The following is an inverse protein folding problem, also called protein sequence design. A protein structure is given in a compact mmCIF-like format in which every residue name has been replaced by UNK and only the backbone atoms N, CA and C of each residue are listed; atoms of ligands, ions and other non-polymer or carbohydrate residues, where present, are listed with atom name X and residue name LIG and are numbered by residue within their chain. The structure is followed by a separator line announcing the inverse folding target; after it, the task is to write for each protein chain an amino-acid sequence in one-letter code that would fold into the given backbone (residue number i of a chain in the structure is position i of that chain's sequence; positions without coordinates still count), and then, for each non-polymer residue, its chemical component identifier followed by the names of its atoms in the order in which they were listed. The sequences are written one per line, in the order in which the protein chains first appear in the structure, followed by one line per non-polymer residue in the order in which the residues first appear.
data_IF_578333633855
#
_entry.id   IF_578333633855
#
_cell.length_a   1.000
_cell.length_b   1.000
_cell.length_c   1.000
_cell.angle_alpha   90.00
_cell.angle_beta   90.00
_cell.angle_gamma   90.00
#
_symmetry.space_group_name_H-M   'P 1'
#
loop_
_entity.id
_entity.type
_entity.pdbx_description
1 polymer ?
#
# COMPACT_ATOMS: atom_id res chain seq x y z
N UNK A 1 -25.16 84.03 -50.29
CA UNK A 1 -23.58 83.25 -50.73
C UNK A 1 -23.02 83.58 -48.67
N UNK A 2 -23.84 84.66 -47.86
CA UNK A 2 -22.90 84.63 -46.66
C UNK A 2 -23.72 83.79 -45.67
N UNK A 3 -24.60 83.10 -46.02
CA UNK A 3 -25.44 82.21 -44.92
C UNK A 3 -24.61 80.53 -45.67
N UNK A 4 -24.64 80.11 -46.64
CA UNK A 4 -23.75 79.06 -47.27
C UNK A 4 -22.12 79.12 -46.59
N UNK A 5 -21.28 80.05 -46.58
CA UNK A 5 -20.25 79.97 -45.66
C UNK A 5 -20.28 79.89 -44.38
N UNK A 6 -21.16 80.29 -43.90
CA UNK A 6 -21.48 80.11 -42.32
C UNK A 6 -21.74 78.74 -42.57
N UNK A 7 -22.90 77.46 -42.98
CA UNK A 7 -22.98 77.01 -43.04
C UNK A 7 -22.07 76.00 -43.15
N UNK A 8 -21.02 76.22 -43.92
CA UNK A 8 -19.48 75.31 -44.34
C UNK A 8 -18.48 75.56 -42.63
N UNK A 9 -18.49 76.60 -42.44
CA UNK A 9 -17.49 76.83 -41.57
C UNK A 9 -18.15 75.88 -40.27
N UNK A 10 -19.46 75.79 -40.04
CA UNK A 10 -20.22 74.96 -38.77
C UNK A 10 -20.17 73.82 -39.13
N UNK A 11 -20.17 73.45 -40.11
CA UNK A 11 -19.98 71.80 -40.56
C UNK A 11 -19.07 71.45 -40.68
N UNK A 12 -17.39 72.46 -40.90
CA UNK A 12 -16.12 71.71 -40.67
C UNK A 12 -15.47 72.09 -39.34
N UNK A 13 -15.81 73.20 -38.08
CA UNK A 13 -16.42 72.82 -37.09
C UNK A 13 -16.52 71.47 -36.23
N UNK A 14 -17.68 71.31 -36.66
CA UNK A 14 -18.60 69.63 -36.28
C UNK A 14 -17.43 68.63 -36.45
N UNK A 15 -16.98 69.05 -37.64
CA UNK A 15 -16.14 67.34 -38.33
C UNK A 15 -14.96 67.74 -37.29
N UNK A 16 -14.30 68.42 -37.45
CA UNK A 16 -13.00 68.74 -36.13
C UNK A 16 -13.12 68.18 -34.96
N UNK A 17 -14.13 69.03 -34.06
CA UNK A 17 -14.84 68.61 -33.10
C UNK A 17 -15.00 67.08 -33.23
N UNK A 18 -15.33 66.38 -34.07
CA UNK A 18 -15.74 64.95 -33.92
C UNK A 18 -14.39 64.06 -34.63
N UNK A 19 -13.72 64.59 -35.01
CA UNK A 19 -12.42 63.87 -35.26
C UNK A 19 -11.65 63.89 -34.00
N UNK A 20 -11.58 65.06 -33.26
CA UNK A 20 -11.06 65.42 -32.19
C UNK A 20 -11.08 64.31 -30.63
N UNK A 21 -12.75 64.28 -31.23
CA UNK A 21 -13.39 63.19 -29.94
C UNK A 21 -12.68 61.93 -30.66
N UNK A 22 -12.90 61.63 -31.45
CA UNK A 22 -12.39 60.15 -32.05
C UNK A 22 -11.30 59.58 -32.00
N UNK A 23 -10.21 60.64 -31.83
CA UNK A 23 -8.70 60.45 -31.41
C UNK A 23 -8.64 60.13 -30.26
N UNK A 24 -8.82 61.10 -29.21
CA UNK A 24 -8.69 60.73 -27.22
C UNK A 24 -9.21 59.25 -27.26
N UNK A 25 -8.29 58.46 -26.63
CA UNK A 25 -8.57 57.17 -25.96
C UNK A 25 -8.18 57.10 -24.61
N UNK A 26 -8.68 56.02 -23.34
CA UNK A 26 -7.99 56.08 -22.36
C UNK A 26 -7.46 54.50 -22.34
N UNK A 27 -6.41 54.59 -21.96
CA UNK A 27 -5.47 53.40 -21.04
C UNK A 27 -5.90 53.23 -19.57
N UNK A 28 -6.09 51.74 -19.52
CA UNK A 28 -6.32 51.31 -18.29
C UNK A 28 -5.15 51.08 -17.28
N UNK A 29 -5.01 51.03 -15.99
CA UNK A 29 -3.70 50.68 -15.35
C UNK A 29 -3.73 48.42 -15.75
N UNK A 30 -5.05 48.03 -16.05
CA UNK A 30 -5.44 46.49 -16.13
C UNK A 30 -4.86 46.16 -17.64
N UNK A 31 -4.96 47.39 -18.48
CA UNK A 31 -4.73 47.14 -19.81
C UNK A 31 -3.41 47.71 -21.09
N UNK A 32 -2.80 47.20 -21.61
CA UNK A 32 -1.34 47.33 -22.47
C UNK A 32 -2.46 47.67 -23.92
N UNK A 33 -1.92 48.78 -24.58
CA UNK A 33 -2.00 48.75 -25.63
C UNK A 33 -0.98 48.97 -27.33
N UNK A 34 -2.00 48.73 -28.06
CA UNK A 34 -1.15 48.41 -29.30
C UNK A 34 -1.95 49.26 -30.42
N UNK A 35 -1.18 50.01 -31.19
CA UNK A 35 -1.61 50.86 -32.24
C UNK A 35 -1.45 50.01 -33.49
N UNK A 36 -1.68 50.20 -33.77
CA UNK A 36 -2.15 49.51 -35.58
C UNK A 36 -2.52 50.53 -36.31
N UNK A 37 -2.01 50.66 -37.55
CA UNK A 37 -1.98 51.47 -38.93
C UNK A 37 -2.29 50.09 -40.00
N UNK A 38 -3.16 50.08 -40.63
CA UNK A 38 -3.58 49.22 -41.84
C UNK A 38 -2.88 47.60 -41.61
N UNK A 39 -3.16 47.27 -39.68
CA UNK A 39 -3.06 45.77 -39.61
C UNK A 39 -1.82 45.56 -39.12
N UNK A 40 -1.02 46.85 -39.28
CA UNK A 40 0.88 46.83 -38.93
C UNK A 40 1.08 47.81 -37.43
N UNK A 41 2.06 46.59 -36.31
CA UNK A 41 1.98 47.67 -35.23
C UNK A 41 2.67 48.92 -35.56
N UNK A 42 2.69 50.03 -35.35
CA UNK A 42 3.11 51.46 -35.10
C UNK A 42 3.82 51.69 -33.24
N UNK A 43 5.34 51.88 -33.65
CA UNK A 43 5.59 52.16 -32.14
C UNK A 43 5.82 51.44 -31.21
N UNK A 44 5.97 51.88 -29.96
CA UNK A 44 6.15 51.12 -28.90
C UNK A 44 5.02 50.81 -28.25
N UNK A 45 4.73 50.02 -27.55
CA UNK A 45 3.68 48.79 -26.57
C UNK A 45 2.88 50.58 -25.31
N UNK A 46 2.19 50.80 -25.30
CA UNK A 46 1.65 51.73 -24.64
C UNK A 46 1.18 50.84 -23.15
N UNK A 47 1.64 50.73 -22.57
CA UNK A 47 1.94 49.91 -21.03
C UNK A 47 1.19 51.37 -20.00
N UNK A 48 1.45 52.43 -19.82
CA UNK A 48 1.07 53.49 -18.74
C UNK A 48 -0.20 54.01 -19.40
N UNK A 49 -0.91 53.90 -17.96
CA UNK A 49 -2.52 54.25 -17.78
C UNK A 49 -2.59 55.85 -18.07
N UNK A 50 -3.34 56.31 -18.53
CA UNK A 50 -3.90 57.69 -18.89
C UNK A 50 -4.76 58.32 -19.96
N UNK A 51 -4.59 59.30 -20.52
CA UNK A 51 -5.49 59.92 -21.16
C UNK A 51 -4.11 59.81 -22.72
N UNK A 52 -4.32 59.48 -24.08
CA UNK A 52 -3.97 59.49 -24.60
C UNK A 52 -4.39 60.13 -26.49
N UNK A 53 -3.70 59.81 -27.63
CA UNK A 53 -4.16 60.37 -28.62
C UNK A 53 -3.85 59.72 -29.65
N UNK A 54 -4.06 59.07 -30.61
CA UNK A 54 -4.26 58.43 -32.13
C UNK A 54 -4.63 59.08 -33.11
N UNK A 55 -4.27 58.69 -34.25
CA UNK A 55 -4.91 59.25 -35.51
C UNK A 55 -6.05 58.68 -36.11
N UNK A 56 -7.33 59.40 -35.89
CA UNK A 56 -8.54 58.52 -36.04
C UNK A 56 -9.10 58.22 -37.78
N UNK A 57 -9.42 57.34 -37.41
CA UNK A 57 -9.80 56.52 -39.22
C UNK A 57 -8.14 55.52 -39.16
N UNK A 58 -7.26 56.12 -39.10
CA UNK A 58 -6.27 55.44 -39.79
C UNK A 58 -5.56 54.62 -38.46
N UNK A 59 -5.41 54.68 -37.18
CA UNK A 59 -4.71 54.34 -36.03
C UNK A 59 -6.23 53.18 -35.37
N UNK A 60 -5.80 51.84 -35.60
CA UNK A 60 -6.80 50.94 -34.76
C UNK A 60 -6.33 50.87 -33.50
N UNK A 61 -6.73 50.68 -32.47
CA UNK A 61 -6.44 49.99 -30.92
C UNK A 61 -6.45 48.99 -30.84
N UNK A 62 -5.23 48.04 -30.31
CA UNK A 62 -5.25 46.52 -29.74
C UNK A 62 -5.03 46.87 -28.77
N UNK A 63 -6.09 46.28 -27.69
CA UNK A 63 -6.13 46.02 -26.06
C UNK A 63 -5.88 44.96 -25.66
N UNK A 64 -4.98 45.09 -25.06
CA UNK A 64 -3.84 43.18 -24.08
C UNK A 64 -4.36 43.44 -22.78
N UNK A 65 -4.36 42.56 -22.26
CA UNK A 65 -4.63 42.34 -20.75
C UNK A 65 -3.11 42.43 -20.11
N UNK A 66 -3.22 42.94 -19.15
CA UNK A 66 -1.68 43.10 -18.31
C UNK A 66 -1.47 42.47 -16.84
N UNK A 67 -3.18 42.16 -16.85
CA UNK A 67 -3.11 41.01 -15.77
C UNK A 67 -2.57 39.73 -15.60
N UNK A 68 -2.58 38.69 -14.86
CA UNK A 68 -1.94 37.39 -14.83
C UNK A 68 -4.09 37.06 -15.07
N UNK A 69 -3.56 35.81 -16.37
CA UNK A 69 -4.40 35.11 -16.69
C UNK A 69 -4.72 33.40 -16.26
N UNK A 70 -5.60 33.26 -16.39
CA UNK A 70 -5.44 31.80 -16.14
C UNK A 70 -5.37 30.66 -17.43
N UNK A 71 -4.74 29.55 -17.40
CA UNK A 71 -4.71 28.75 -18.56
C UNK A 71 -5.62 26.76 -18.00
N UNK A 72 -6.73 26.90 -17.92
CA UNK A 72 -7.06 25.45 -17.64
C UNK A 72 -6.69 24.92 -18.75
N UNK A 73 -6.08 23.57 -18.60
CA UNK A 73 -5.90 22.56 -19.27
C UNK A 73 -7.26 21.14 -19.67
N UNK A 74 -7.73 21.11 -21.18
CA UNK A 74 -8.65 20.00 -20.94
C UNK A 74 -7.97 18.65 -20.40
N UNK A 75 -8.30 17.88 -19.67
CA UNK A 75 -8.33 16.52 -19.17
C UNK A 75 -7.60 15.55 -20.56
N UNK A 76 -6.34 15.12 -20.51
CA UNK A 76 -5.50 14.09 -21.66
C UNK A 76 -5.06 12.82 -21.06
N UNK A 77 -5.04 11.99 -21.74
CA UNK A 77 -5.08 11.00 -21.40
C UNK A 77 -3.39 10.83 -21.98
N UNK A 78 -2.67 10.48 -21.16
CA UNK A 78 -1.07 9.66 -21.06
C UNK A 78 0.02 8.81 -20.40
N UNK A 79 0.80 8.15 -20.95
CA UNK A 79 1.06 7.34 -20.47
C UNK A 79 2.30 7.51 -19.52
N UNK A 80 2.22 7.01 -18.58
CA UNK A 80 3.65 6.79 -17.40
C UNK A 80 4.74 6.08 -17.73
N UNK A 81 5.78 6.33 -17.64
CA UNK A 81 7.47 5.13 -17.51
C UNK A 81 6.87 3.81 -17.15
N UNK A 82 5.79 3.64 -16.26
CA UNK A 82 5.46 2.08 -16.35
C UNK A 82 4.49 1.68 -16.52
N UNK A 83 4.01 2.53 -17.61
CA UNK A 83 3.25 2.30 -19.03
C UNK A 83 1.80 1.75 -18.29
N UNK A 84 1.38 2.93 -17.00
CA UNK A 84 -0.06 3.30 -16.89
C UNK A 84 -0.29 4.51 -17.47
N UNK A 85 -1.69 4.30 -18.04
CA UNK A 85 -2.46 5.41 -18.79
C UNK A 85 -3.37 6.01 -17.82
N UNK A 86 -3.07 7.30 -17.51
CA UNK A 86 -3.40 8.47 -16.62
C UNK A 86 -3.90 9.19 -17.26
N UNK A 87 -5.22 9.92 -16.70
CA UNK A 87 -5.70 11.16 -17.13
C UNK A 87 -5.57 12.51 -16.51
N UNK A 88 -4.19 13.36 -16.90
CA UNK A 88 -4.07 14.12 -16.23
C UNK A 88 -4.80 15.90 -16.38
N UNK A 89 -4.88 16.51 -15.67
CA UNK A 89 -5.78 17.79 -15.53
C UNK A 89 -4.86 18.91 -14.85
N UNK A 90 -3.94 20.00 -15.92
CA UNK A 90 -3.51 20.91 -15.81
C UNK A 90 -4.24 22.57 -15.50
N UNK A 91 -3.11 23.46 -14.49
CA UNK A 91 -3.32 24.38 -14.58
C UNK A 91 -2.55 25.16 -14.32
N UNK A 92 -2.48 26.09 -15.10
CA UNK A 92 -1.06 27.10 -15.34
C UNK A 92 -2.09 28.69 -15.15
N UNK A 93 -0.70 29.47 -14.85
CA UNK A 93 -0.69 31.00 -14.40
C UNK A 93 0.02 31.54 -15.26
N UNK A 94 -0.45 32.82 -16.35
CA UNK A 94 0.72 33.04 -17.35
C UNK A 94 0.35 34.55 -17.16
N UNK A 95 0.90 35.50 -17.62
CA UNK A 95 1.02 37.02 -18.26
C UNK A 95 1.22 37.18 -19.86
N UNK A 96 0.90 38.16 -20.02
CA UNK A 96 1.98 38.88 -21.55
C UNK A 96 2.84 40.09 -20.77
N UNK A 97 4.15 39.28 -21.01
CA UNK A 97 5.25 40.99 -21.01
C UNK A 97 5.68 41.44 -21.71
N UNK A 98 5.64 40.97 -23.48
CA UNK A 98 5.78 41.67 -24.62
C UNK A 98 4.66 41.97 -25.67
N UNK A 99 3.54 42.71 -24.96
CA UNK A 99 2.52 42.49 -26.00
C UNK A 99 2.68 42.83 -27.76
N UNK A 100 4.02 42.95 -28.43
CA UNK A 100 4.84 43.08 -29.30
C UNK A 100 4.40 41.89 -30.15
N UNK A 101 5.44 41.10 -29.43
CA UNK A 101 5.15 39.96 -29.70
C UNK A 101 4.41 38.87 -29.51
N UNK A 102 3.92 39.37 -28.30
CA UNK A 102 2.17 38.46 -28.64
C UNK A 102 1.27 39.11 -29.31
N UNK A 103 1.25 40.15 -29.88
CA UNK A 103 0.29 40.59 -30.75
C UNK A 103 0.45 40.28 -32.48
N UNK A 104 2.50 40.18 -32.71
CA UNK A 104 2.73 39.95 -33.74
C UNK A 104 2.56 37.95 -34.29
N UNK A 105 2.75 37.66 -33.06
CA UNK A 105 2.74 36.09 -33.22
C UNK A 105 0.73 35.11 -32.81
N UNK A 106 0.61 35.84 -32.10
CA UNK A 106 -0.65 34.94 -31.88
C UNK A 106 -1.60 35.81 -31.76
N UNK A 107 -1.46 37.30 -31.71
CA UNK A 107 -2.86 38.25 -32.31
C UNK A 107 -3.90 38.90 -30.97
N UNK A 108 -4.54 37.26 -30.78
CA UNK A 108 -5.35 37.56 -29.53
C UNK A 108 -5.70 36.11 -28.27
N UNK A 109 -6.30 36.32 -27.78
CA UNK A 109 -5.92 35.53 -26.60
C UNK A 109 -6.65 34.28 -26.65
N UNK A 110 -7.30 33.95 -27.96
CA UNK A 110 -7.89 32.35 -27.92
C UNK A 110 -6.94 31.71 -29.00
N UNK A 111 -6.22 32.12 -29.78
CA UNK A 111 -4.76 32.02 -30.37
C UNK A 111 -3.43 31.39 -29.46
N UNK A 112 -3.70 32.59 -28.53
CA UNK A 112 -2.58 32.19 -27.33
C UNK A 112 -3.07 30.56 -26.64
N UNK A 113 -4.11 30.97 -25.96
CA UNK A 113 -4.64 29.79 -25.50
C UNK A 113 -4.25 28.15 -26.01
N UNK A 114 -4.98 28.53 -27.63
CA UNK A 114 -4.38 27.15 -28.31
C UNK A 114 -2.81 27.06 -28.28
N UNK A 115 -2.09 27.97 -28.56
CA UNK A 115 -0.33 27.59 -28.34
C UNK A 115 0.13 27.21 -27.03
N UNK A 116 -0.67 27.92 -26.03
CA UNK A 116 -0.02 27.02 -24.66
C UNK A 116 -1.02 25.94 -23.85
N UNK A 117 -1.93 25.45 -25.13
CA UNK A 117 -2.56 24.25 -25.05
C UNK A 117 -1.68 23.01 -25.87
N UNK A 118 -1.00 23.55 -26.82
CA UNK A 118 0.12 22.34 -27.82
C UNK A 118 1.27 22.61 -26.76
N UNK A 119 1.95 23.75 -25.76
CA UNK A 119 3.15 23.72 -25.58
C UNK A 119 3.15 22.79 -24.43
N UNK A 120 2.03 23.30 -23.74
CA UNK A 120 1.94 22.80 -22.24
C UNK A 120 1.46 21.54 -22.33
N UNK A 121 0.82 20.94 -22.84
CA UNK A 121 0.33 19.66 -23.26
C UNK A 121 1.46 18.90 -23.48
N UNK A 122 2.20 19.36 -24.78
CA UNK A 122 3.29 18.19 -25.27
C UNK A 122 4.33 18.33 -23.88
N UNK A 123 4.74 19.56 -23.16
CA UNK A 123 5.71 19.37 -22.41
C UNK A 123 4.86 18.40 -21.38
N UNK A 124 3.52 18.81 -20.79
CA UNK A 124 3.40 17.78 -19.57
C UNK A 124 3.29 16.18 -20.43
N UNK A 125 3.16 15.46 -21.57
CA UNK A 125 3.36 14.32 -21.89
C UNK A 125 4.83 13.83 -22.03
N UNK A 126 5.65 14.72 -22.28
CA UNK A 126 6.91 14.47 -21.95
C UNK A 126 7.84 13.97 -20.89
N UNK A 127 7.06 15.07 -19.52
CA UNK A 127 7.56 15.03 -18.53
C UNK A 127 6.87 13.27 -18.07
N UNK A 128 5.43 13.67 -17.95
CA UNK A 128 4.75 12.57 -17.57
C UNK A 128 5.10 10.59 -17.88
N UNK A 129 5.91 10.85 -19.73
CA UNK A 129 6.10 9.46 -20.34
C UNK A 129 7.45 9.23 -19.04
N UNK A 130 8.56 10.19 -18.56
CA UNK A 130 9.81 9.99 -18.23
C UNK A 130 9.81 9.76 -16.52
N UNK A 131 8.50 9.72 -16.26
CA UNK A 131 8.23 9.29 -14.84
C UNK A 131 7.55 8.44 -14.34
N UNK A 132 7.82 7.84 -12.80
CA UNK A 132 6.69 6.47 -12.90
C UNK A 132 5.88 7.43 -12.18
N UNK A 133 4.45 6.89 -12.07
CA UNK A 133 3.13 7.54 -11.44
C UNK A 133 3.23 8.06 -10.16
N UNK A 134 3.89 7.00 -9.15
CA UNK A 134 3.97 7.58 -7.98
C UNK A 134 4.85 8.70 -7.40
N UNK A 135 5.85 9.18 -8.15
CA UNK A 135 6.31 10.41 -8.68
C UNK A 135 5.29 11.38 -8.38
N UNK A 136 4.62 10.68 -9.41
CA UNK A 136 3.77 12.14 -10.12
C UNK A 136 2.51 12.32 -9.03
N UNK A 137 2.39 11.44 -8.59
CA UNK A 137 0.80 11.74 -7.13
C UNK A 137 1.36 12.46 -5.91
N UNK A 138 2.64 11.75 -5.50
CA UNK A 138 3.18 11.81 -4.40
C UNK A 138 4.16 13.23 -4.24
N UNK A 139 3.64 13.84 -3.51
CA UNK A 139 4.98 15.37 -2.94
C UNK A 139 6.08 15.31 -1.72
N UNK A 140 5.28 14.52 -1.23
CA UNK A 140 6.15 14.18 0.66
C UNK A 140 7.22 12.98 0.09
N UNK A 141 8.52 13.29 -0.02
CA UNK A 141 9.36 11.88 0.28
C UNK A 141 9.44 11.33 1.50
N UNK A 142 9.23 11.65 2.53
CA UNK A 142 9.07 11.55 4.10
C UNK A 142 7.99 10.84 4.92
N UNK A 143 6.91 10.49 3.71
CA UNK A 143 6.13 10.13 4.27
C UNK A 143 5.85 8.96 4.47
N UNK A 144 6.16 8.22 6.01
CA UNK A 144 5.86 6.91 6.65
C UNK A 144 4.45 6.31 6.27
N UNK A 145 4.68 5.31 6.11
CA UNK A 145 3.01 4.56 6.00
C UNK A 145 2.49 4.48 7.71
N UNK A 146 1.34 4.46 7.29
CA UNK A 146 0.82 3.97 9.10
C UNK A 146 0.80 2.76 8.90
N UNK A 147 1.55 2.19 9.46
CA UNK A 147 1.79 1.42 10.61
C UNK A 147 0.87 0.11 11.37
N UNK A 148 0.15 -0.56 10.80
CA UNK A 148 -0.72 -1.40 11.88
C UNK A 148 0.19 -1.74 12.73
N UNK A 149 0.04 -1.53 14.36
CA UNK A 149 1.09 -2.20 15.48
C UNK A 149 0.85 -3.25 15.59
N UNK A 150 -0.08 -3.81 15.07
CA UNK A 150 -0.39 -5.04 14.77
C UNK A 150 0.18 -6.04 14.05
N UNK A 151 1.01 -5.66 13.01
CA UNK A 151 1.89 -6.58 12.47
C UNK A 151 3.20 -6.55 12.76
N UNK A 152 3.36 -8.03 12.61
CA UNK A 152 4.49 -9.28 13.47
C UNK A 152 5.87 -8.42 12.61
N UNK A 153 7.11 -9.05 13.14
CA UNK A 153 8.11 -8.74 12.86
C UNK A 153 8.49 -9.16 11.13
N UNK A 154 7.90 -10.62 11.04
CA UNK A 154 8.13 -11.11 9.66
C UNK A 154 6.97 -10.34 8.63
N UNK A 155 6.60 -9.67 9.13
CA UNK A 155 5.78 -9.31 8.05
C UNK A 155 6.10 -7.91 7.68
N UNK A 156 6.78 -6.99 8.93
CA UNK A 156 8.03 -6.04 8.35
C UNK A 156 9.02 -5.97 7.47
N UNK A 157 9.54 -7.30 7.34
CA UNK A 157 10.41 -7.89 6.54
C UNK A 157 9.96 -8.08 5.00
N UNK A 158 8.80 -8.82 4.89
CA UNK A 158 8.20 -8.95 3.68
C UNK A 158 7.77 -7.47 3.00
N UNK A 159 7.79 -6.30 3.67
CA UNK A 159 7.34 -5.00 3.13
C UNK A 159 6.20 -4.88 2.83
N UNK A 160 5.05 -5.63 3.25
CA UNK A 160 3.76 -5.38 3.19
C UNK A 160 3.28 -4.15 3.78
N UNK A 161 2.57 -3.24 2.70
CA UNK A 161 1.93 -1.49 3.08
C UNK A 161 3.30 -0.66 3.47
N UNK A 162 4.42 -1.24 2.38
CA UNK A 162 5.68 -0.29 2.84
C UNK A 162 5.14 0.54 1.05
N UNK A 163 5.25 1.78 1.63
CA UNK A 163 5.48 2.90 0.51
C UNK A 163 6.69 2.83 0.06
N UNK A 164 6.54 2.51 -1.94
CA UNK A 164 7.48 2.72 -2.68
C UNK A 164 8.28 3.81 -2.66
N UNK A 165 9.70 4.27 -2.49
CA UNK A 165 10.39 5.80 -2.27
C UNK A 165 10.15 6.63 -3.11
N UNK A 166 10.19 7.75 -2.94
CA UNK A 166 10.00 8.43 -4.22
C UNK A 166 11.60 9.06 -4.31
N UNK A 167 11.68 9.35 -5.48
CA UNK A 167 13.05 10.51 -5.78
C UNK A 167 12.78 11.50 -6.06
N UNK A 168 12.11 12.09 -6.82
CA UNK A 168 11.71 13.27 -7.25
C UNK A 168 11.04 13.95 -6.60
N UNK A 169 9.46 13.23 -6.64
CA UNK A 169 7.98 13.43 -6.57
C UNK A 169 7.41 14.55 -7.23
N UNK A 170 6.35 14.89 -6.84
CA UNK A 170 5.32 16.01 -7.95
C UNK A 170 5.74 16.98 -8.22
N UNK A 171 6.04 17.81 -6.94
CA UNK A 171 7.17 19.50 -7.11
C UNK A 171 8.46 19.19 -8.21
N UNK A 172 8.85 18.39 -8.32
CA UNK A 172 9.90 18.33 -9.43
C UNK A 172 9.16 18.34 -10.79
N UNK A 173 8.85 17.16 -10.97
CA UNK A 173 7.67 17.27 -12.21
C UNK A 173 7.15 18.38 -12.80
N UNK A 174 6.47 19.27 -11.69
CA UNK A 174 5.58 20.22 -12.17
C UNK A 174 7.16 21.51 -12.67
N UNK A 175 7.90 21.55 -12.05
CA UNK A 175 9.37 22.08 -11.99
C UNK A 175 9.97 21.84 -13.28
N UNK A 176 10.21 20.68 -13.46
CA UNK A 176 10.15 20.20 -14.94
C UNK A 176 9.71 20.59 -16.27
N UNK A 177 8.44 20.71 -16.32
CA UNK A 177 6.97 20.97 -16.82
C UNK A 177 7.35 22.74 -17.05
N UNK A 178 7.57 23.40 -15.98
CA UNK A 178 7.31 24.62 -16.26
C UNK A 178 8.62 25.02 -16.33
N UNK A 179 9.78 25.06 -16.57
CA UNK A 179 11.05 24.93 -17.12
C UNK A 179 11.25 24.86 -18.46
N UNK A 180 10.70 23.85 -18.99
CA UNK A 180 10.17 23.28 -20.71
C UNK A 180 9.64 24.43 -21.04
N UNK A 181 8.91 24.45 -20.54
CA UNK A 181 7.76 25.11 -21.64
C UNK A 181 7.89 26.44 -21.14
N UNK A 182 8.15 27.10 -20.33
CA UNK A 182 8.59 28.78 -20.18
C UNK A 182 9.97 29.37 -21.05
N UNK A 183 10.65 28.24 -21.31
CA UNK A 183 11.35 29.22 -22.81
C UNK A 183 11.00 28.82 -23.73
N UNK A 184 9.50 28.01 -24.19
CA UNK A 184 9.21 28.08 -25.33
C UNK A 184 7.91 29.13 -25.88
N UNK A 185 7.70 29.59 -24.57
CA UNK A 185 6.35 30.16 -24.30
C UNK A 185 6.81 31.76 -24.13
N UNK A 186 7.85 31.86 -23.78
CA UNK A 186 8.61 33.10 -23.84
C UNK A 186 8.77 34.22 -25.23
N UNK A 187 8.92 33.00 -26.50
CA UNK A 187 9.37 33.35 -27.75
C UNK A 187 7.73 34.22 -28.02
N UNK A 188 7.01 33.99 -27.91
CA UNK A 188 5.54 34.69 -27.48
C UNK A 188 5.11 36.23 -26.99
N UNK A 189 6.35 36.41 -26.20
CA UNK A 189 5.80 37.17 -25.55
C UNK A 189 4.98 37.44 -23.94
N UNK A 190 5.45 36.01 -23.46
CA UNK A 190 3.98 35.17 -22.74
C UNK A 190 5.13 35.12 -21.50
N UNK A 191 4.85 35.06 -20.38
CA UNK A 191 5.54 34.93 -19.06
C UNK A 191 4.72 33.75 -18.45
N UNK A 192 5.00 32.47 -18.28
CA UNK A 192 4.34 31.51 -17.58
C UNK A 192 4.95 31.82 -15.80
N UNK A 193 4.05 31.81 -14.89
CA UNK A 193 3.87 32.11 -13.72
C UNK A 193 4.13 30.72 -12.95
N UNK A 194 3.67 29.77 -12.73
CA UNK A 194 3.19 28.96 -12.52
C UNK A 194 2.31 28.01 -13.41
N UNK A 195 2.59 26.25 -13.09
CA UNK A 195 2.19 25.32 -13.48
C UNK A 195 1.68 24.22 -12.39
N UNK A 196 0.57 23.68 -12.00
CA UNK A 196 0.40 22.70 -11.53
C UNK A 196 -0.96 21.55 -11.65
N UNK A 197 -0.48 20.43 -11.33
CA UNK A 197 -1.32 19.02 -11.29
C UNK A 197 -2.17 19.70 -10.71
N UNK A 198 -3.95 19.80 -11.59
CA UNK A 198 -5.46 20.18 -10.65
C UNK A 198 -6.01 18.61 -10.39
N UNK A 199 -5.66 17.61 -11.01
CA UNK A 199 -6.35 16.17 -11.14
C UNK A 199 -5.55 15.42 -11.98
N UNK A 200 -5.20 13.98 -11.54
CA UNK A 200 -4.54 12.91 -11.88
C UNK A 200 -5.10 12.14 -11.46
N UNK A 201 -6.30 10.95 -12.24
CA UNK A 201 -6.71 9.57 -12.55
C UNK A 201 -6.10 8.75 -13.07
N UNK A 202 -6.54 7.59 -12.89
CA UNK A 202 -6.60 6.32 -13.90
C UNK A 202 -7.62 6.98 -15.49
N UNK A 203 -7.67 6.65 -16.70
CA UNK A 203 -8.05 6.42 -17.61
C UNK A 203 -9.24 5.71 -17.35
N UNK A 204 -10.37 5.81 -17.50
CA UNK A 204 -11.65 5.32 -17.25
C UNK A 204 -11.35 4.28 -18.36
N UNK A 205 -11.14 3.20 -18.88
CA UNK A 205 -10.77 2.48 -19.73
C UNK A 205 -10.06 1.63 -18.41
N UNK A 206 -9.52 1.74 -17.74
CA UNK A 206 -8.40 1.27 -17.43
C UNK A 206 -8.60 1.06 -16.04
N UNK A 207 -9.59 2.03 -15.38
CA UNK A 207 -9.99 2.04 -13.88
C UNK A 207 -10.22 0.68 -13.36
N UNK A 208 -11.31 -0.01 -14.04
CA UNK A 208 -11.79 -1.12 -13.71
C UNK A 208 -10.58 -2.21 -13.30
N UNK A 209 -9.97 -2.63 -14.68
CA UNK A 209 -8.53 -3.45 -14.48
C UNK A 209 -7.67 -3.39 -13.42
N UNK A 210 -7.59 -2.22 -13.14
CA UNK A 210 -6.64 -1.56 -11.87
C UNK A 210 -6.96 -2.53 -10.42
N UNK A 211 -8.44 -1.83 -10.30
CA UNK A 211 -8.95 -2.19 -9.60
C UNK A 211 -9.69 -3.74 -8.53
N UNK A 212 -9.92 -4.49 -10.03
CA UNK A 212 -9.99 -5.84 -9.93
C UNK A 212 -8.29 -6.40 -9.91
N UNK A 213 -7.04 -5.44 -10.02
CA UNK A 213 -6.04 -6.13 -10.11
C UNK A 213 -5.65 -5.93 -8.41
N UNK A 214 -5.82 -4.67 -7.69
CA UNK A 214 -6.07 -4.45 -6.35
C UNK A 214 -6.37 -5.45 -5.74
N UNK A 215 -7.97 -5.54 -5.55
CA UNK A 215 -8.60 -6.18 -5.07
C UNK A 215 -8.10 -7.97 -5.25
N UNK A 216 -7.60 -8.39 -6.28
CA UNK A 216 -7.26 -9.64 -6.44
C UNK A 216 -5.35 -9.85 -5.38
N UNK A 217 -4.77 -8.95 -5.78
CA UNK A 217 -3.56 -8.41 -4.83
C UNK A 217 -3.93 -8.44 -3.28
N UNK A 218 -4.82 -7.97 -2.65
CA UNK A 218 -5.36 -7.81 -1.13
C UNK A 218 -5.68 -9.40 -0.58
N UNK A 219 -6.76 -9.75 -1.82
CA UNK A 219 -7.42 -10.91 -1.41
C UNK A 219 -6.27 -12.20 -1.47
N UNK A 220 -5.05 -12.38 -2.37
CA UNK A 220 -4.08 -13.08 -2.01
C UNK A 220 -3.29 -12.39 -0.84
N UNK A 221 -2.69 -11.81 -0.26
CA UNK A 221 -2.58 -11.19 1.50
C UNK A 221 -2.93 -11.67 2.15
N UNK A 222 -4.66 -11.69 1.87
CA UNK A 222 -5.19 -12.11 3.09
C UNK A 222 -5.27 -13.86 3.61
N UNK A 223 -5.25 -14.42 2.13
CA UNK A 223 -5.17 -15.65 2.02
C UNK A 223 -3.85 -16.32 2.47
N UNK A 224 -3.07 -15.67 2.17
CA UNK A 224 -1.55 -15.86 2.59
C UNK A 224 -1.86 -15.71 4.22
N UNK A 225 -2.00 -14.89 4.94
CA UNK A 225 -1.95 -14.62 6.27
C UNK A 225 -3.10 -15.67 7.16
N UNK A 226 -4.01 -16.27 5.99
CA UNK A 226 -4.76 -16.92 6.67
C UNK A 226 -4.19 -18.15 6.43
N UNK A 227 -3.64 -18.60 5.92
CA UNK A 227 -3.10 -20.24 5.33
C UNK A 227 -1.79 -19.79 6.59
N UNK A 228 -0.87 -19.23 6.80
CA UNK A 228 0.14 -19.04 7.90
C UNK A 228 -0.23 -19.40 8.72
N UNK A 229 -1.53 -18.64 9.37
CA UNK A 229 -2.06 -18.38 10.85
C UNK A 229 -2.76 -19.68 11.19
N UNK A 230 -3.61 -20.48 10.08
CA UNK A 230 -4.27 -21.62 10.22
C UNK A 230 -2.52 -23.09 10.26
N UNK A 231 -1.93 -22.90 9.92
CA UNK A 231 -0.62 -23.62 9.98
C UNK A 231 -0.24 -23.06 11.28
N UNK A 232 0.24 -21.99 11.87
CA UNK A 232 0.72 -21.63 13.06
C UNK A 232 0.00 -22.77 14.18
N UNK A 233 -1.32 -22.65 14.06
CA UNK A 233 -2.33 -22.78 14.93
C UNK A 233 -2.30 -24.43 15.28
N UNK A 234 -2.06 -24.90 14.01
CA UNK A 234 -1.61 -26.64 14.00
C UNK A 234 -0.44 -26.55 14.79
N UNK A 235 0.91 -26.45 14.24
CA UNK A 235 1.62 -26.14 14.61
C UNK A 235 1.50 -26.12 16.41
N UNK A 236 1.13 -25.45 16.92
CA UNK A 236 0.74 -25.55 18.62
C UNK A 236 -0.09 -26.67 19.07
N UNK A 237 -0.77 -26.51 18.36
CA UNK A 237 -1.84 -27.80 18.64
C UNK A 237 -1.10 -29.09 18.53
N UNK A 238 -0.48 -28.90 17.73
CA UNK A 238 0.54 -30.15 17.44
C UNK A 238 1.22 -30.57 18.74
N UNK A 239 2.35 -29.41 19.06
CA UNK A 239 3.60 -29.11 20.02
C UNK A 239 2.80 -29.40 21.38
N UNK A 240 1.21 -28.95 21.21
CA UNK A 240 0.81 -28.73 23.13
C UNK A 240 0.03 -30.67 23.34
N UNK A 241 -0.10 -31.37 22.12
CA UNK A 241 -0.68 -32.34 21.98
C UNK A 241 0.60 -33.80 22.22
N UNK A 242 1.69 -33.29 21.95
CA UNK A 242 2.98 -33.91 21.54
C UNK A 242 3.64 -33.90 23.55
N UNK A 243 3.57 -32.48 24.15
CA UNK A 243 3.64 -32.12 25.69
C UNK A 243 3.49 -32.95 26.46
N UNK A 244 1.60 -33.35 26.59
CA UNK A 244 0.92 -33.68 27.13
C UNK A 244 1.37 -34.95 27.13
N UNK A 245 1.35 -35.80 26.10
CA UNK A 245 1.68 -37.09 25.84
C UNK A 245 3.17 -37.41 26.33
N UNK A 246 3.84 -36.81 26.70
CA UNK A 246 5.39 -36.68 26.79
C UNK A 246 5.08 -36.54 28.52
N UNK A 247 4.89 -35.66 28.80
CA UNK A 247 3.95 -35.61 30.22
C UNK A 247 3.59 -36.73 30.92
N UNK A 248 2.25 -37.17 30.23
CA UNK A 248 1.90 -38.44 30.97
C UNK A 248 2.60 -39.42 30.81
N UNK A 249 3.65 -40.06 29.82
CA UNK A 249 4.29 -40.83 29.64
C UNK A 249 5.22 -40.84 30.89
N UNK A 250 5.40 -39.77 30.91
CA UNK A 250 6.85 -39.47 32.07
C UNK A 250 6.60 -39.82 33.47
N UNK A 251 5.46 -39.60 33.59
CA UNK A 251 4.31 -39.59 35.02
C UNK A 251 4.17 -40.93 34.89
N UNK A 252 3.37 -41.64 34.04
CA UNK A 252 3.23 -43.02 33.71
C UNK A 252 4.68 -43.89 34.51
N UNK A 253 5.71 -44.20 33.82
CA UNK A 253 6.68 -44.04 34.02
C UNK A 253 7.32 -44.25 35.53
N UNK A 254 7.21 -42.96 35.89
CA UNK A 254 7.59 -42.60 37.91
C UNK A 254 6.65 -43.56 38.25
N UNK A 255 5.21 -43.95 38.45
CA UNK A 255 4.35 -44.43 38.81
C UNK A 255 4.79 -45.95 39.06
N UNK A 256 5.29 -46.72 37.62
CA UNK A 256 5.17 -47.93 37.78
C UNK A 256 6.42 -48.26 38.25
N UNK A 257 7.65 -47.02 38.19
CA UNK A 257 9.13 -47.61 39.13
C UNK A 257 8.76 -47.39 40.35
N UNK A 258 8.05 -46.52 40.95
CA UNK A 258 7.67 -46.29 42.37
C UNK A 258 6.90 -47.85 42.52
N UNK A 259 5.70 -48.43 41.79
CA UNK A 259 5.34 -49.61 41.99
C UNK A 259 6.29 -51.12 42.65
N UNK A 260 6.85 -50.90 41.23
CA UNK A 260 7.97 -51.77 40.89
C UNK A 260 9.28 -51.96 42.61
N UNK A 261 9.69 -50.82 42.53
CA UNK A 261 10.43 -50.36 44.02
C UNK A 261 9.55 -51.28 45.15
N UNK A 262 8.30 -50.05 45.37
CA UNK A 262 7.67 -50.94 46.51
C UNK A 262 7.38 -52.27 46.98
N UNK A 263 7.06 -53.22 45.21
CA UNK A 263 7.04 -54.34 45.27
C UNK A 263 7.98 -55.45 45.65
N UNK A 264 9.16 -54.93 44.96
CA UNK A 264 10.44 -55.47 45.31
C UNK A 264 10.65 -55.50 47.17
N UNK A 265 10.83 -54.49 47.40
CA UNK A 265 10.94 -53.86 48.58
C UNK A 265 9.94 -54.97 49.74
N UNK A 266 8.86 -54.72 49.53
CA UNK A 266 7.83 -55.79 49.98
C UNK A 266 8.32 -57.40 49.60
N UNK A 267 8.52 -57.94 48.60
CA UNK A 267 9.19 -59.01 48.46
C UNK A 267 10.00 -59.26 49.35
N UNK A 268 11.09 -58.97 49.13
CA UNK A 268 12.64 -58.89 49.78
C UNK A 268 12.39 -58.93 52.01
N UNK A 269 11.25 -57.98 52.20
CA UNK A 269 11.04 -58.03 53.77
C UNK A 269 10.46 -59.57 53.83
N UNK A 270 8.99 -59.43 52.97
CA UNK A 270 8.57 -61.17 52.88
C UNK A 270 9.54 -62.33 52.80
N UNK A 271 10.15 -62.58 52.06
CA UNK A 271 11.68 -63.13 52.13
C UNK A 271 12.44 -63.38 53.26
N UNK A 272 13.06 -62.14 54.03
CA UNK A 272 14.02 -62.25 54.72
C UNK A 272 13.09 -62.66 56.20
N UNK A 273 11.57 -62.41 56.17
CA UNK A 273 10.84 -62.67 57.46
C UNK A 273 10.99 -64.52 57.44
N UNK A 274 10.68 -65.15 56.49
CA UNK A 274 9.98 -66.36 55.90
C UNK A 274 11.47 -67.12 55.99
N UNK A 275 12.57 -67.00 55.43
CA UNK A 275 13.52 -67.56 55.44
C UNK A 275 14.21 -68.19 56.17
N UNK A 276 13.63 -67.41 57.32
CA UNK A 276 14.02 -67.72 58.92
C UNK A 276 14.20 -69.15 59.48
N UNK A 277 13.44 -69.67 58.81
CA UNK A 277 13.12 -71.43 59.40
C UNK A 277 12.66 -72.16 57.85
N UNK A 278 12.98 -73.42 57.67
CA UNK A 278 12.81 -74.14 56.95
C UNK A 278 11.04 -74.50 56.55
N UNK A 279 10.66 -74.39 57.53
CA UNK A 279 9.23 -74.70 57.98
C UNK A 279 8.59 -73.65 57.15
N UNK A 280 8.59 -72.40 57.51
CA UNK A 280 8.28 -71.19 57.49
C UNK A 280 8.27 -70.56 56.03
N UNK A 281 9.46 -71.07 55.16
CA UNK A 281 9.88 -70.89 53.96
C UNK A 281 8.74 -71.83 53.25
N UNK A 282 8.55 -72.79 53.58
CA UNK A 282 7.43 -74.06 52.66
C UNK A 282 6.00 -73.33 52.37
N UNK A 283 5.77 -72.62 54.02
CA UNK A 283 4.49 -72.35 54.47
C UNK A 283 4.36 -70.39 53.07
N UNK A 284 5.36 -69.97 52.97
CA UNK A 284 5.39 -68.54 52.37
C UNK A 284 5.37 -69.38 50.75
N UNK A 285 6.00 -70.46 50.34
CA UNK A 285 6.22 -70.86 49.20
C UNK A 285 4.74 -71.40 48.71
N UNK A 286 3.91 -72.27 49.93
CA UNK A 286 2.50 -72.33 49.27
C UNK A 286 1.71 -71.08 49.45
N UNK A 287 1.54 -70.43 50.21
CA UNK A 287 0.88 -69.25 50.10
C UNK A 287 1.15 -68.71 48.84
N UNK A 288 1.78 -68.27 48.66
CA UNK A 288 2.56 -67.15 47.36
C UNK A 288 2.38 -67.79 46.38
N UNK A 289 2.21 -69.33 46.19
CA UNK A 289 2.02 -70.28 44.76
C UNK A 289 0.68 -70.21 44.64
N UNK A 290 -0.47 -70.30 46.14
CA UNK A 290 -1.98 -69.98 45.98
C UNK A 290 -2.10 -68.77 45.62
N UNK A 291 -1.80 -67.52 46.07
CA UNK A 291 -2.00 -66.56 45.09
C UNK A 291 -1.61 -66.34 43.89
N UNK A 292 -0.65 -66.67 43.21
CA UNK A 292 -0.39 -66.55 41.97
C UNK A 292 -1.45 -67.22 41.13
N UNK A 293 -1.46 -68.16 41.54
CA UNK A 293 -2.45 -69.33 40.72
C UNK A 293 -3.73 -68.92 40.85
N UNK A 294 -4.48 -68.12 42.18
CA UNK A 294 -5.62 -67.28 42.42
C UNK A 294 -5.84 -65.85 41.13
N UNK A 295 -4.44 -65.18 40.74
CA UNK A 295 -4.50 -64.17 39.59
C UNK A 295 -4.42 -64.44 38.54
N UNK A 296 -3.67 -66.09 38.41
CA UNK A 296 -3.72 -66.33 36.71
C UNK A 296 -4.57 -67.03 36.32
N UNK A 297 -5.51 -67.57 37.21
CA UNK A 297 -6.16 -68.44 37.09
C UNK A 297 -7.37 -68.01 36.92
N UNK A 298 -8.14 -67.04 35.89
CA UNK A 298 -9.45 -66.06 35.98
C UNK A 298 -10.07 -66.96 35.06
N UNK A 299 -11.89 -66.48 35.38
CA UNK A 299 -13.25 -66.96 34.67
C UNK A 299 -12.76 -67.34 32.65
N UNK A 300 -11.37 -66.78 31.91
CA UNK A 300 -11.22 -66.69 30.89
C UNK A 300 -10.05 -67.64 30.74
N UNK A 301 -9.59 -68.39 31.70
CA UNK A 301 -8.53 -68.85 31.30
C UNK A 301 -7.88 -70.48 31.04
N UNK A 302 -7.78 -70.72 29.89
CA UNK A 302 -7.39 -72.14 29.43
C UNK A 302 -6.23 -72.60 30.25
N UNK A 303 -6.00 -73.55 31.57
CA UNK A 303 -4.89 -74.52 31.91
C UNK A 303 -5.13 -75.71 31.00
N UNK A 304 -3.90 -75.20 30.93
CA UNK A 304 -3.17 -76.97 30.26
C UNK A 304 -1.95 -77.51 31.35
N UNK A 305 -2.58 -78.55 31.99
CA UNK A 305 -1.14 -78.86 32.86
C UNK A 305 -0.88 -80.42 32.72
N UNK A 306 -0.10 -80.52 32.96
CA UNK A 306 0.71 -82.20 32.78
C UNK A 306 0.27 -82.77 34.45
N UNK A 307 0.46 -83.80 34.53
CA UNK A 307 0.48 -84.96 35.80
C UNK A 307 1.46 -84.36 36.53
N UNK A 308 2.70 -84.02 35.67
CA UNK A 308 3.99 -83.47 37.65
C UNK A 308 3.95 -82.09 37.29
N UNK A 309 2.87 -81.35 37.12
CA UNK A 309 2.81 -80.00 37.32
C UNK A 309 2.42 -79.57 38.88
N UNK A 310 3.71 -78.72 39.04
CA UNK A 310 3.83 -78.38 40.85
C UNK A 310 2.24 -78.07 41.64
N UNK A 311 1.09 -77.99 40.66
CA UNK A 311 -0.53 -77.90 40.61
C UNK A 311 -0.71 -79.25 41.87
N UNK A 312 -0.42 -80.26 41.00
CA UNK A 312 -0.80 -81.78 41.57
C UNK A 312 0.10 -81.79 42.50
N UNK A 313 0.97 -81.20 42.54
CA UNK A 313 1.80 -82.00 43.99
C UNK A 313 1.27 -81.58 45.07
N UNK A 314 0.51 -80.06 45.20
CA UNK A 314 -0.57 -79.65 46.00
C UNK A 314 -1.78 -80.23 46.47
N UNK A 315 -2.44 -80.85 45.37
CA UNK A 315 -3.50 -81.89 45.38
C UNK A 315 -3.36 -83.09 45.79
N UNK A 316 -1.74 -83.28 45.66
CA UNK A 316 -1.78 -84.51 46.36
C UNK A 316 -0.98 -84.96 47.33
N UNK A 317 -1.62 -83.73 48.68
CA UNK A 317 -1.00 -83.61 49.63
C UNK A 317 0.79 -83.81 49.70
N UNK A 318 1.41 -82.97 50.75
CA UNK A 318 2.43 -82.65 51.12
C UNK A 318 3.22 -83.84 51.08
N UNK A 319 4.20 -84.18 50.35
CA UNK A 319 4.88 -85.59 50.61
C UNK A 319 5.43 -85.74 51.92
N UNK A 320 4.97 -86.36 52.57
CA UNK A 320 5.20 -86.97 54.29
C UNK A 320 6.63 -87.29 54.35
N UNK A 321 7.51 -86.18 54.71
CA UNK A 321 8.70 -87.25 54.84
C UNK A 321 8.75 -88.37 55.53
N UNK A 322 10.05 -89.13 54.41
CA UNK A 322 9.66 -90.87 54.96
C UNK A 322 10.60 -91.40 55.96
N UNK A 323 10.92 -90.30 57.09
CA UNK A 323 12.22 -89.96 57.66
C UNK A 323 11.35 -90.00 59.16
N UNK A 324 9.99 -90.21 59.45
CA UNK A 324 9.66 -90.44 60.96
C UNK A 324 9.43 -91.98 61.56
N UNK A 325 10.29 -92.69 61.82
CA UNK A 325 10.03 -93.97 62.18
C UNK A 325 9.47 -93.56 64.00
N UNK A 326 7.84 -93.45 63.65
CA UNK A 326 7.27 -93.88 65.00
C UNK A 326 7.56 -95.32 65.51
N UNK A 327 8.16 -95.51 66.72
CA UNK A 327 7.98 -96.27 67.71
C UNK A 327 7.02 -96.41 68.23
N UNK A 328 6.41 -98.07 68.03
CA UNK A 328 5.08 -98.39 68.75
C UNK A 328 6.03 -98.86 70.24
N UNK A 329 5.57 -98.37 71.09
CA UNK A 329 5.28 -99.05 72.15
C UNK A 329 3.74 -99.43 72.59
#
# INVERSE_FOLDING_TARGET
MKSIKKGIIAALILGTSFSVYNALYTVSEVQQIIITQFGKPIGKPIVNAGLKIKVPYIQEINTIDKRVLEWDGRPSDMPTKDKLYISVDLFARWRIIDPLQYFLRLKDERSAQSRLDDILGSETRNAVAKHELIEIIRTNKNRKPLRDPLLSEAERELKIGALVPIQKGRQFVEQEIFSAASEKIKIFGIELLDIRFKRINYNESVRPKIYERMISERRQIAERFLSEGNGEAARIRGDRVRDLDKIQSEAYREVEEIRGQADAKAAEIYSSAYNKNPETRQFYEFTRTMQSYSTVISENTTLVLSTNSDLFKFLNGIDRNPNITVEKQ
#
